data_IF_945149879347
#
_entry.id   IF_945149879347
#
_cell.length_a   1.000
_cell.length_b   1.000
_cell.length_c   1.000
_cell.angle_alpha   90.00
_cell.angle_beta   90.00
_cell.angle_gamma   90.00
#
_symmetry.space_group_name_H-M   'P 1'
#
loop_
_entity.id
_entity.type
_entity.pdbx_description
1 polymer ?
#
# COMPACT_ATOMS: atom_id res chain seq x y z
N UNK A 1 36.03 10.72 -16.34
CA UNK A 1 35.84 10.64 -14.77
C UNK A 1 34.44 10.74 -13.84
N UNK A 2 33.86 11.11 -14.26
CA UNK A 2 32.78 11.53 -13.59
C UNK A 2 31.13 11.09 -14.23
N UNK A 3 31.26 10.61 -15.45
CA UNK A 3 30.35 9.75 -16.19
C UNK A 3 30.61 8.35 -15.54
N UNK A 4 31.39 7.56 -15.38
CA UNK A 4 31.71 6.38 -14.92
C UNK A 4 31.42 5.92 -13.67
N UNK A 5 31.06 6.95 -12.87
CA UNK A 5 30.59 6.91 -11.35
C UNK A 5 28.89 6.96 -11.08
N UNK A 6 28.07 7.46 -12.11
CA UNK A 6 27.13 7.08 -12.01
C UNK A 6 26.30 6.31 -12.83
N UNK A 7 26.94 4.88 -13.79
CA UNK A 7 26.47 4.24 -14.39
C UNK A 7 26.95 3.12 -13.07
N UNK A 8 27.74 2.61 -12.66
CA UNK A 8 27.98 1.65 -11.48
C UNK A 8 27.21 1.55 -10.24
N UNK A 9 26.45 2.78 -9.73
CA UNK A 9 25.03 2.89 -8.61
C UNK A 9 23.86 2.49 -9.08
N UNK A 10 23.72 2.72 -10.73
CA UNK A 10 22.10 2.17 -11.22
C UNK A 10 22.69 0.80 -11.20
N UNK A 11 23.37 0.31 -11.65
CA UNK A 11 24.09 -1.44 -11.41
C UNK A 11 23.89 -1.80 -9.97
N UNK A 12 24.37 -1.26 -9.16
CA UNK A 12 23.93 -2.11 -7.80
C UNK A 12 22.89 -2.11 -7.09
N UNK A 13 22.09 -1.30 -7.45
CA UNK A 13 20.64 -0.81 -6.99
C UNK A 13 19.94 -2.24 -7.80
N UNK A 14 19.81 -2.23 -9.41
CA UNK A 14 19.69 -3.27 -9.96
C UNK A 14 20.00 -4.77 -9.49
N UNK A 15 21.54 -5.40 -8.86
CA UNK A 15 21.97 -6.32 -8.88
C UNK A 15 21.88 -6.61 -6.90
N UNK A 16 20.99 -5.69 -6.24
CA UNK A 16 20.65 -6.19 -4.85
C UNK A 16 19.34 -6.57 -5.18
N UNK A 17 18.19 -5.35 -5.74
CA UNK A 17 16.70 -5.76 -6.35
C UNK A 17 17.33 -7.17 -6.89
N UNK A 18 17.80 -7.73 -7.21
CA UNK A 18 17.63 -9.45 -8.14
C UNK A 18 17.87 -9.94 -7.15
N UNK A 19 18.65 -9.90 -6.32
CA UNK A 19 18.77 -10.64 -4.95
C UNK A 19 18.38 -10.90 -4.17
N UNK A 20 16.87 -10.37 -4.19
CA UNK A 20 15.44 -11.14 -3.24
C UNK A 20 14.02 -10.50 -3.59
N UNK A 21 12.94 -11.41 -3.94
CA UNK A 21 12.02 -11.20 -4.02
C UNK A 21 11.05 -10.45 -2.85
N UNK A 22 12.05 -9.99 -1.74
CA UNK A 22 11.38 -9.90 -0.43
C UNK A 22 12.32 -8.81 0.03
N UNK A 23 12.89 -8.22 -0.27
CA UNK A 23 13.84 -6.87 0.59
C UNK A 23 14.05 -5.88 -0.06
N UNK A 24 13.11 -5.01 0.15
CA UNK A 24 13.82 -3.34 -0.65
C UNK A 24 14.51 -2.65 -0.06
N UNK A 25 15.92 -2.34 -0.65
CA UNK A 25 16.90 -1.56 -0.29
C UNK A 25 16.50 0.30 -0.39
N UNK A 26 16.45 0.51 1.02
CA UNK A 26 15.77 1.78 0.96
C UNK A 26 17.29 3.11 1.38
N UNK A 27 16.97 4.48 0.98
CA UNK A 27 18.34 5.27 0.86
C UNK A 27 17.96 6.09 2.30
N UNK A 28 17.91 5.93 3.39
CA UNK A 28 17.35 7.09 4.77
C UNK A 28 18.10 8.37 4.30
N UNK A 29 19.31 8.51 3.60
CA UNK A 29 19.99 9.83 4.05
C UNK A 29 21.21 9.53 4.20
N UNK A 30 21.41 8.52 5.10
CA UNK A 30 22.43 8.39 5.97
C UNK A 30 23.27 6.84 5.58
N UNK A 31 22.29 5.86 5.91
CA UNK A 31 22.64 4.78 5.71
C UNK A 31 21.44 4.03 4.69
N UNK A 32 22.07 2.79 3.83
CA UNK A 32 21.51 1.93 2.98
C UNK A 32 20.82 0.87 4.15
N UNK A 33 19.58 0.80 4.02
CA UNK A 33 18.71 0.21 4.94
C UNK A 33 17.96 -0.83 4.08
N UNK A 34 17.76 -2.40 4.64
CA UNK A 34 16.96 -2.98 4.16
C UNK A 34 15.43 -3.13 4.49
N UNK A 35 14.35 -3.19 3.76
CA UNK A 35 12.97 -3.00 4.41
C UNK A 35 12.61 -4.49 3.95
N UNK A 36 12.05 -5.41 4.83
CA UNK A 36 11.18 -6.47 4.47
C UNK A 36 9.89 -6.34 3.63
N UNK A 37 9.45 -6.54 2.53
CA UNK A 37 7.75 -6.82 1.98
C UNK A 37 7.44 -8.03 3.40
N UNK A 38 7.04 -7.45 4.17
CA UNK A 38 6.20 -8.35 5.23
C UNK A 38 4.54 -7.83 5.50
N UNK A 39 3.47 -8.29 5.78
CA UNK A 39 2.15 -7.82 6.54
C UNK A 39 2.39 -7.10 7.65
N UNK A 40 2.02 -5.99 7.75
CA UNK A 40 2.26 -4.69 8.83
C UNK A 40 0.85 -3.81 9.00
N UNK A 41 0.27 -3.60 10.17
CA UNK A 41 -0.34 -2.68 10.88
C UNK A 41 -0.53 -1.31 9.24
N UNK A 42 -1.57 -0.52 9.66
CA UNK A 42 -1.56 0.52 8.94
C UNK A 42 -0.87 1.37 10.03
N UNK A 43 0.22 2.36 9.75
CA UNK A 43 0.52 3.36 10.32
C UNK A 43 0.19 5.10 10.73
N UNK A 44 -0.68 5.01 9.13
CA UNK A 44 -1.94 6.02 10.02
C UNK A 44 -2.92 6.64 8.74
N UNK A 45 -4.64 6.46 8.78
CA UNK A 45 -4.97 6.86 7.76
C UNK A 45 -4.88 8.51 7.47
N UNK A 46 -4.44 8.65 6.42
CA UNK A 46 -4.77 10.17 5.67
C UNK A 46 -6.25 10.47 4.86
N UNK A 47 -6.52 11.88 5.49
CA UNK A 47 -8.09 12.11 4.81
C UNK A 47 -7.93 13.45 3.71
N UNK A 48 -9.07 13.62 3.15
CA UNK A 48 -8.74 15.07 2.46
C UNK A 48 -8.06 16.29 3.04
N UNK A 49 -8.70 16.03 4.79
CA UNK A 49 -8.22 17.59 5.42
C UNK A 49 -6.70 17.37 5.70
N UNK A 50 -6.11 16.61 5.38
CA UNK A 50 -4.67 16.20 5.36
C UNK A 50 -3.54 16.78 4.37
N UNK A 51 -4.44 16.44 3.01
CA UNK A 51 -3.84 16.79 1.99
C UNK A 51 -4.25 18.30 1.25
N UNK A 52 -2.90 18.53 0.83
CA UNK A 52 -2.52 19.75 0.32
C UNK A 52 -3.27 19.62 -0.72
N UNK A 53 -4.23 20.39 -1.21
CA UNK A 53 -5.32 20.64 -2.41
C UNK A 53 -3.91 21.10 -3.92
N UNK A 54 -4.10 20.72 -5.44
CA UNK A 54 -3.63 21.26 -6.32
C UNK A 54 -3.81 22.59 -6.55
N UNK A 55 -3.59 23.39 -7.14
CA UNK A 55 -4.21 24.53 -8.30
C UNK A 55 -5.16 24.36 -9.01
N UNK A 56 -5.88 22.69 -9.33
CA UNK A 56 -6.67 21.92 -9.78
C UNK A 56 -7.69 21.96 -9.06
N UNK A 57 -7.64 22.55 -7.81
CA UNK A 57 -8.37 21.53 -7.03
C UNK A 57 -8.49 20.22 -6.56
N UNK A 58 -7.45 19.19 -6.62
CA UNK A 58 -7.58 17.79 -7.15
C UNK A 58 -6.33 17.56 -5.78
N UNK A 59 -6.80 16.82 -4.33
CA UNK A 59 -6.16 16.15 -3.14
C UNK A 59 -5.21 14.82 -3.76
N UNK A 60 -6.02 13.83 -3.60
CA UNK A 60 -5.84 12.52 -4.03
C UNK A 60 -5.68 12.39 -5.96
N UNK A 61 -4.63 11.92 -6.23
CA UNK A 61 -4.52 11.73 -7.77
C UNK A 61 -4.22 10.21 -7.94
N UNK A 62 -5.38 9.52 -8.58
CA UNK A 62 -5.54 8.18 -8.94
C UNK A 62 -4.85 8.10 -10.38
N UNK A 63 -3.83 7.01 -10.90
CA UNK A 63 -3.55 6.51 -12.13
C UNK A 63 -3.39 5.12 -11.76
N UNK A 64 -3.89 4.18 -13.11
CA UNK A 64 -3.79 3.16 -13.24
C UNK A 64 -3.00 2.37 -14.02
N UNK A 65 -2.11 1.35 -13.98
CA UNK A 65 -1.04 0.67 -14.84
C UNK A 65 -2.11 0.35 -15.99
N UNK A 66 -1.39 0.85 -17.12
CA UNK A 66 -2.53 0.01 -18.88
C UNK A 66 -2.28 -1.87 -19.01
N UNK A 67 -3.37 -1.83 -19.15
CA UNK A 67 -3.50 -3.47 -18.75
C UNK A 67 -2.64 -4.11 -19.93
N UNK A 68 -1.82 -3.81 -21.00
CA UNK A 68 -1.10 -4.06 -21.84
C UNK A 68 0.58 -4.08 -21.20
N UNK A 69 0.23 -3.47 -19.80
CA UNK A 69 1.92 -3.40 -19.31
C UNK A 69 1.82 -4.53 -17.79
N UNK A 70 0.81 -5.55 -18.11
CA UNK A 70 0.54 -6.59 -17.14
C UNK A 70 0.77 -7.86 -17.92
N UNK A 71 1.35 -8.05 -17.24
CA UNK A 71 2.29 -9.68 -18.35
C UNK A 71 1.62 -10.27 -17.23
N UNK A 72 0.94 -11.99 -17.81
CA UNK A 72 0.77 -13.02 -17.32
C UNK A 72 1.50 -14.12 -17.56
N UNK A 73 2.48 -14.19 -17.68
CA UNK A 73 3.68 -15.12 -18.38
C UNK A 73 4.80 -14.50 -18.38
N UNK A 74 5.81 -15.25 -17.15
CA UNK A 74 7.15 -14.44 -17.33
C UNK A 74 8.47 -16.17 -17.69
N UNK A 75 9.07 -15.78 -19.21
CA UNK A 75 10.57 -16.51 -19.27
C UNK A 75 11.34 -15.54 -18.32
N UNK A 76 12.29 -16.79 -17.28
CA UNK A 76 12.93 -16.12 -16.33
C UNK A 76 14.23 -16.83 -16.34
N UNK A 77 15.55 -16.22 -17.26
CA UNK A 77 16.35 -16.90 -17.37
C UNK A 77 17.28 -16.71 -15.84
N UNK A 78 18.40 -17.96 -15.44
CA UNK A 78 18.99 -18.23 -14.16
C UNK A 78 20.40 -18.88 -14.63
N UNK A 79 20.94 -18.93 -14.05
CA UNK A 79 22.35 -19.59 -14.17
C UNK A 79 22.07 -21.43 -13.67
N UNK A 80 22.58 -21.98 -14.54
CA UNK A 80 22.26 -23.39 -14.40
C UNK A 80 23.74 -24.32 -14.07
N UNK A 81 23.69 -24.32 -12.44
CA UNK A 81 25.08 -25.44 -12.32
C UNK A 81 24.91 -26.76 -12.82
N UNK A 82 23.42 -27.39 -12.99
CA UNK A 82 23.46 -28.85 -13.45
C UNK A 82 23.62 -28.45 -15.31
N UNK A 83 23.31 -27.28 -15.69
CA UNK A 83 23.73 -27.26 -17.18
C UNK A 83 24.92 -26.94 -17.19
N UNK A 84 26.25 -27.05 -16.54
CA UNK A 84 27.85 -26.60 -16.58
C UNK A 84 27.63 -24.87 -16.57
N UNK A 85 26.71 -24.25 -15.82
CA UNK A 85 26.95 -22.82 -15.84
C UNK A 85 26.04 -22.03 -16.41
N UNK A 86 25.42 -22.69 -17.73
CA UNK A 86 24.77 -21.58 -18.99
C UNK A 86 23.86 -21.24 -18.74
N UNK A 87 22.80 -20.54 -19.34
CA UNK A 87 21.70 -19.81 -19.26
C UNK A 87 20.54 -20.75 -19.25
N UNK A 88 19.87 -21.07 -18.16
CA UNK A 88 18.66 -21.64 -18.18
C UNK A 88 17.38 -20.97 -18.02
N UNK A 89 15.94 -21.62 -19.11
CA UNK A 89 15.03 -19.89 -18.53
C UNK A 89 13.92 -21.46 -17.96
N UNK A 90 13.19 -20.31 -17.00
CA UNK A 90 11.77 -21.15 -16.15
C UNK A 90 10.67 -20.16 -17.07
N UNK A 91 9.84 -21.26 -17.93
CA UNK A 91 8.95 -20.04 -17.77
C UNK A 91 7.75 -20.23 -16.64
N UNK A 92 6.86 -19.38 -16.52
CA UNK A 92 6.16 -19.19 -15.03
C UNK A 92 4.78 -18.69 -15.81
N UNK A 93 3.66 -19.17 -15.55
CA UNK A 93 2.59 -18.48 -16.04
C UNK A 93 1.75 -18.37 -14.67
N UNK A 94 0.64 -17.52 -15.19
CA UNK A 94 -0.79 -17.91 -14.24
C UNK A 94 -1.91 -17.60 -14.90
N UNK A 95 -2.67 -18.91 -15.01
CA UNK A 95 -3.55 -19.84 -15.88
C UNK A 95 -4.98 -18.83 -15.54
N UNK A 96 -5.10 -18.53 -14.67
CA UNK A 96 -6.32 -17.47 -14.20
C UNK A 96 -6.50 -16.42 -14.61
N UNK A 97 -5.16 -15.03 -14.89
CA UNK A 97 -4.92 -13.99 -15.73
C UNK A 97 -5.33 -14.19 -16.96
N UNK A 98 -4.19 -15.58 -17.54
CA UNK A 98 -4.23 -15.62 -19.36
C UNK A 98 -5.19 -15.74 -19.49
N UNK A 99 -6.25 -16.13 -18.51
CA UNK A 99 -7.85 -16.75 -19.22
C UNK A 99 -8.80 -15.22 -19.24
N UNK A 100 -8.04 -14.73 -18.19
CA UNK A 100 -8.82 -13.19 -18.63
C UNK A 100 -8.58 -12.23 -19.00
N UNK A 101 -7.02 -11.86 -19.30
CA UNK A 101 -6.58 -10.84 -19.90
C UNK A 101 -5.74 -10.89 -21.26
N UNK A 102 -5.62 -12.26 -21.41
CA UNK A 102 -4.98 -13.19 -22.49
C UNK A 102 -3.15 -13.21 -21.98
N UNK A 103 -2.80 -14.06 -22.78
CA UNK A 103 -1.53 -14.32 -22.46
C UNK A 103 -0.41 -12.82 -23.13
N UNK A 104 0.18 -12.57 -21.90
CA UNK A 104 1.22 -11.26 -22.02
C UNK A 104 2.65 -11.76 -21.51
N UNK A 105 3.77 -11.73 -22.18
CA UNK A 105 5.13 -12.37 -21.96
C UNK A 105 5.97 -11.34 -21.60
N UNK A 106 6.75 -11.69 -21.02
CA UNK A 106 7.93 -10.78 -20.23
C UNK A 106 9.23 -11.32 -20.21
N UNK A 107 10.25 -11.25 -20.67
CA UNK A 107 11.31 -11.96 -20.82
C UNK A 107 12.23 -11.24 -19.42
N UNK A 108 12.72 -11.92 -18.41
CA UNK A 108 13.89 -11.38 -17.30
C UNK A 108 15.11 -11.90 -17.13
N UNK A 109 16.15 -11.83 -16.71
CA UNK A 109 17.08 -12.55 -16.56
C UNK A 109 17.12 -11.82 -14.67
N UNK A 110 17.20 -13.12 -14.07
CA UNK A 110 17.55 -13.41 -12.24
C UNK A 110 18.81 -13.17 -11.89
N UNK A 111 19.58 -12.46 -12.27
CA UNK A 111 20.95 -12.34 -11.61
C UNK A 111 21.33 -12.82 -10.13
N UNK A 112 22.06 -13.67 -9.99
CA UNK A 112 22.35 -14.84 -9.11
C UNK A 112 21.68 -15.67 -8.46
N UNK A 113 20.56 -16.06 -9.50
CA UNK A 113 19.89 -17.14 -9.40
C UNK A 113 20.56 -18.27 -9.97
N UNK A 114 20.43 -19.55 -9.18
CA UNK A 114 21.32 -20.93 -9.53
C UNK A 114 20.19 -21.72 -9.33
N UNK A 115 18.82 -21.71 -9.29
CA UNK A 115 17.71 -23.09 -8.91
C UNK A 115 16.90 -23.01 -9.74
N UNK A 116 16.07 -23.12 -10.64
CA UNK A 116 15.12 -23.08 -11.03
C UNK A 116 13.81 -23.02 -9.85
N UNK A 117 14.17 -23.28 -8.91
CA UNK A 117 12.58 -22.93 -8.10
C UNK A 117 12.75 -21.21 -7.16
N UNK A 118 14.19 -20.84 -7.33
CA UNK A 118 14.28 -19.47 -6.95
C UNK A 118 13.80 -18.41 -8.08
N UNK A 119 14.44 -19.00 -9.49
CA UNK A 119 13.63 -18.17 -10.91
C UNK A 119 12.05 -18.38 -10.89
N UNK A 120 11.70 -19.47 -10.64
CA UNK A 120 10.21 -20.16 -10.74
C UNK A 120 9.62 -19.13 -9.71
N UNK A 121 9.70 -18.37 -8.33
CA UNK A 121 9.43 -17.73 -7.82
C UNK A 121 9.28 -15.75 -7.58
N UNK A 122 11.25 -15.66 -8.21
CA UNK A 122 11.05 -14.69 -8.69
C UNK A 122 9.89 -14.29 -9.93
N UNK A 123 9.60 -15.00 -10.69
CA UNK A 123 8.47 -15.11 -12.28
C UNK A 123 7.04 -14.38 -11.63
N UNK A 124 6.73 -15.44 -10.37
CA UNK A 124 5.81 -15.59 -9.67
C UNK A 124 5.56 -13.97 -9.26
N UNK A 125 6.62 -13.74 -8.08
CA UNK A 125 6.56 -12.52 -7.64
C UNK A 125 6.06 -11.81 -8.63
N UNK A 126 6.79 -10.80 -9.68
CA UNK A 126 6.65 -10.43 -11.01
C UNK A 126 5.18 -10.15 -11.24
N UNK A 127 4.75 -11.27 -11.81
CA UNK A 127 3.07 -11.70 -12.03
C UNK A 127 2.14 -10.68 -11.17
N UNK A 128 2.35 -11.52 -10.14
CA UNK A 128 1.46 -10.91 -8.77
C UNK A 128 1.63 -9.67 -8.62
N UNK A 129 2.99 -9.09 -8.49
CA UNK A 129 3.14 -7.35 -8.54
C UNK A 129 2.32 -6.68 -9.72
N UNK A 130 2.63 -7.23 -10.81
CA UNK A 130 1.82 -6.39 -11.97
C UNK A 130 0.16 -6.48 -11.55
N UNK A 131 -0.54 -7.78 -11.03
CA UNK A 131 -1.92 -8.13 -11.24
C UNK A 131 -2.56 -7.14 -10.18
N UNK A 132 -1.51 -7.19 -8.95
CA UNK A 132 -2.15 -6.79 -7.97
C UNK A 132 -2.34 -5.30 -7.68
N UNK A 133 -0.61 -4.48 -7.84
CA UNK A 133 -0.56 -2.91 -8.16
C UNK A 133 -0.84 -2.26 -9.35
N UNK A 134 -2.27 -2.49 -9.33
CA UNK A 134 -2.93 -2.04 -10.76
C UNK A 134 -2.71 -0.62 -10.18
N UNK A 135 -3.43 0.34 -9.26
CA UNK A 135 -3.36 1.64 -9.20
C UNK A 135 -2.12 2.39 -8.09
N UNK A 136 -2.45 3.70 -8.23
CA UNK A 136 -1.22 3.79 -7.96
C UNK A 136 -1.61 5.73 -7.25
N UNK A 137 -1.45 6.52 -6.32
CA UNK A 137 -2.18 7.38 -5.51
C UNK A 137 -0.89 8.44 -5.75
N UNK A 138 -0.94 10.03 -5.85
CA UNK A 138 -0.32 10.68 -5.77
C UNK A 138 -0.87 11.70 -4.94
N UNK A 139 -0.47 12.19 -4.17
CA UNK A 139 -0.81 13.30 -2.66
C UNK A 139 0.35 14.24 -2.44
N UNK A 140 0.46 15.12 -1.83
CA UNK A 140 1.22 16.15 -1.31
C UNK A 140 0.59 16.46 0.16
N UNK A 141 1.75 16.18 1.08
CA UNK A 141 1.10 16.39 2.30
C UNK A 141 1.84 17.44 3.30
N UNK A 142 1.71 18.07 4.25
CA UNK A 142 2.23 19.19 5.22
C UNK A 142 3.58 18.00 5.93
N UNK A 143 3.88 18.80 6.92
CA UNK A 143 4.74 18.21 8.41
C UNK A 143 4.60 16.62 8.35
N UNK A 144 3.22 16.44 8.54
CA UNK A 144 2.76 15.28 9.03
C UNK A 144 3.33 13.76 7.82
N UNK A 145 3.98 14.31 7.04
CA UNK A 145 4.48 13.62 5.93
C UNK A 145 5.85 13.00 6.70
N UNK A 146 6.39 13.67 7.73
CA UNK A 146 7.91 13.64 8.35
C UNK A 146 7.82 11.92 8.96
N UNK A 147 6.49 11.61 9.03
CA UNK A 147 6.94 10.64 10.53
C UNK A 147 7.36 9.12 9.43
N UNK A 148 7.00 9.16 8.25
CA UNK A 148 6.79 7.89 7.38
C UNK A 148 7.95 7.63 6.49
N UNK A 149 8.55 6.02 6.88
CA UNK A 149 9.69 5.56 6.46
C UNK A 149 8.98 4.74 4.90
N UNK A 150 10.05 4.78 4.26
CA UNK A 150 9.39 4.08 2.83
C UNK A 150 9.27 2.49 3.06
N UNK A 151 8.51 1.92 2.65
CA UNK A 151 7.66 0.62 3.17
C UNK A 151 6.94 0.65 4.47
N UNK A 152 6.19 1.97 4.83
CA UNK A 152 5.12 1.90 5.77
C UNK A 152 3.63 2.05 4.78
N UNK A 153 3.19 1.12 5.75
CA UNK A 153 1.45 1.05 5.20
C UNK A 153 0.34 2.19 5.98
N UNK A 154 0.05 2.76 5.33
CA UNK A 154 -0.93 4.14 5.35
C UNK A 154 -2.36 3.36 4.63
N UNK A 155 -3.39 4.15 4.84
CA UNK A 155 -5.10 4.32 4.81
C UNK A 155 -5.26 5.47 4.06
N UNK A 156 -6.28 5.29 2.99
CA UNK A 156 -6.60 6.59 2.55
C UNK A 156 -7.79 6.30 2.57
N UNK A 157 -8.39 7.58 3.53
CA UNK A 157 -9.96 7.81 3.95
C UNK A 157 -10.15 9.01 2.55
N UNK A 158 -10.10 8.64 1.03
CA UNK A 158 -10.82 10.11 -0.12
C UNK A 158 -12.47 9.72 -0.05
N UNK A 159 -13.15 10.89 0.56
CA UNK A 159 -14.41 11.06 -0.29
C UNK A 159 -14.86 11.24 -1.49
N UNK A 160 -13.87 11.85 -2.07
CA UNK A 160 -14.09 11.74 -3.69
C UNK A 160 -14.20 10.47 -4.06
N UNK A 161 -13.13 9.45 -4.06
CA UNK A 161 -13.44 7.94 -4.45
C UNK A 161 -14.02 7.37 -3.63
N UNK A 162 -14.35 7.33 -2.66
CA UNK A 162 -15.31 6.76 -1.73
C UNK A 162 -16.83 6.82 -2.42
N UNK A 163 -17.31 8.58 -2.93
CA UNK A 163 -18.44 8.84 -3.04
C UNK A 163 -18.81 9.34 -1.99
N UNK A 164 -18.55 9.21 -0.90
CA UNK A 164 -19.39 9.61 0.67
C UNK A 164 -18.02 10.09 1.40
N UNK A 165 -18.37 10.68 2.65
CA UNK A 165 -17.69 11.34 4.00
C UNK A 165 -17.00 10.11 4.76
N UNK A 166 -15.78 9.67 4.48
CA UNK A 166 -15.38 8.70 4.88
C UNK A 166 -13.75 9.37 5.84
N UNK A 167 -13.84 10.43 6.45
CA UNK A 167 -12.71 11.05 7.20
C UNK A 167 -12.92 11.98 7.39
N UNK A 168 -12.45 12.58 8.71
CA UNK A 168 -12.07 13.68 9.43
C UNK A 168 -11.99 14.03 10.62
N UNK A 169 -12.19 15.22 11.44
CA UNK A 169 -11.33 15.58 12.65
C UNK A 169 -13.09 15.10 13.50
N UNK A 170 -12.18 14.55 14.87
CA UNK A 170 -12.86 15.07 16.19
C UNK A 170 -13.38 15.72 17.17
N UNK A 171 -14.15 16.66 17.27
CA UNK A 171 -15.15 17.82 17.31
C UNK A 171 -14.70 18.16 19.28
N UNK A 172 -15.54 16.57 19.42
CA UNK A 172 -16.15 16.30 20.99
C UNK A 172 -15.73 14.87 21.29
N UNK A 173 -15.87 14.92 22.79
CA UNK A 173 -15.51 13.71 23.17
C UNK A 173 -16.46 13.30 24.62
N UNK A 174 -17.22 12.81 24.41
CA UNK A 174 -18.10 12.24 25.74
C UNK A 174 -17.92 11.07 25.55
N UNK A 175 -16.77 11.06 27.05
CA UNK A 175 -16.11 9.78 27.54
C UNK A 175 -17.25 8.84 27.98
N UNK A 176 -18.26 9.19 29.23
CA UNK A 176 -19.38 8.67 29.73
C UNK A 176 -20.51 7.84 28.60
N UNK A 177 -20.93 8.12 27.61
CA UNK A 177 -21.44 7.58 26.44
C UNK A 177 -21.01 7.27 25.34
N UNK A 178 -19.10 6.85 25.45
CA UNK A 178 -18.51 6.94 24.28
C UNK A 178 -18.97 7.46 22.95
N UNK A 179 -20.00 8.71 23.08
CA UNK A 179 -20.13 9.27 21.99
C UNK A 179 -19.09 10.23 21.51
N UNK A 180 -18.42 10.07 20.28
CA UNK A 180 -17.93 10.67 19.64
C UNK A 180 -18.55 12.24 18.13
N UNK A 181 -18.36 13.01 18.58
CA UNK A 181 -19.04 14.46 17.63
C UNK A 181 -18.16 14.53 16.74
N UNK A 182 -18.16 14.21 15.52
CA UNK A 182 -17.84 14.59 14.13
C UNK A 182 -17.54 16.17 13.16
N UNK A 183 -16.69 16.25 13.17
CA UNK A 183 -16.38 17.78 11.93
C UNK A 183 -17.88 17.98 11.00
N UNK A 184 -17.94 16.47 10.80
CA UNK A 184 -19.07 16.37 9.55
C UNK A 184 -20.29 14.97 9.58
N UNK A 185 -21.33 14.80 8.89
CA UNK A 185 -22.03 14.10 8.98
C UNK A 185 -21.90 13.14 8.35
N UNK A 186 -21.66 11.65 8.86
CA UNK A 186 -21.33 10.15 8.50
C UNK A 186 -22.71 9.19 7.88
N UNK A 187 -22.82 8.84 6.84
CA UNK A 187 -23.37 7.70 6.17
C UNK A 187 -23.29 6.67 6.54
N UNK A 188 -24.01 5.33 7.59
CA UNK A 188 -23.35 4.22 7.73
C UNK A 188 -23.88 3.19 6.87
N UNK A 189 -23.57 2.25 6.46
CA UNK A 189 -24.16 1.23 5.81
C UNK A 189 -25.16 0.57 6.49
N UNK A 190 -26.72 0.61 5.48
CA UNK A 190 -27.95 -0.20 6.01
C UNK A 190 -27.45 -1.40 6.97
N UNK A 191 -26.67 -2.40 6.26
CA UNK A 191 -26.55 -3.68 6.11
C UNK A 191 -24.42 -3.40 6.79
N UNK A 192 -24.42 -4.55 8.00
CA UNK A 192 -22.87 -5.00 8.20
C UNK A 192 -22.48 -4.61 9.06
N UNK A 193 -21.12 -4.60 9.62
CA UNK A 193 -20.38 -4.44 10.86
C UNK A 193 -19.81 -2.86 10.23
N UNK A 194 -19.91 -1.67 11.00
CA UNK A 194 -19.48 -0.44 10.69
C UNK A 194 -18.34 -0.07 11.75
N UNK A 195 -17.03 0.38 11.13
CA UNK A 195 -16.33 0.68 12.19
C UNK A 195 -15.54 1.69 12.05
N UNK A 196 -14.83 2.51 12.73
CA UNK A 196 -14.04 3.93 13.04
C UNK A 196 -12.48 3.53 13.20
N UNK A 197 -12.09 3.92 12.24
CA UNK A 197 -10.20 4.14 13.03
C UNK A 197 -10.03 5.91 13.52
N UNK A 198 -9.44 5.79 14.64
CA UNK A 198 -9.34 6.68 15.59
C UNK A 198 -7.69 6.73 16.10
N UNK A 199 -7.30 7.32 16.26
CA UNK A 199 -5.82 7.78 16.87
C UNK A 199 -5.23 7.69 18.23
N UNK A 200 -4.88 6.95 18.59
CA UNK A 200 -4.63 6.81 20.23
C UNK A 200 -3.25 7.83 20.84
N UNK A 201 -3.67 7.97 21.94
CA UNK A 201 -2.51 8.56 22.24
C UNK A 201 -1.01 8.54 22.10
N UNK A 202 -0.76 6.88 21.60
CA UNK A 202 0.50 6.97 20.79
C UNK A 202 0.63 7.47 19.27
N UNK A 203 -0.40 7.97 18.96
CA UNK A 203 -0.23 8.17 17.92
C UNK A 203 -0.31 7.18 16.34
N UNK A 204 -1.52 6.14 17.20
CA UNK A 204 -1.09 4.93 15.72
C UNK A 204 -2.81 4.62 16.01
N UNK A 205 -3.41 4.62 14.59
CA UNK A 205 -4.82 4.25 14.46
C UNK A 205 -4.97 2.75 15.31
N UNK A 206 -6.41 3.03 15.46
CA UNK A 206 -7.08 1.88 16.49
C UNK A 206 -8.65 1.55 15.54
N UNK A 207 -9.06 0.54 15.22
CA UNK A 207 -10.04 0.35 14.37
C UNK A 207 -10.95 -0.05 15.70
N UNK A 208 -12.20 0.56 16.05
CA UNK A 208 -13.14 -0.05 16.72
C UNK A 208 -14.52 0.33 16.06
N UNK A 209 -15.72 -0.36 17.04
CA UNK A 209 -16.99 -0.84 15.91
C UNK A 209 -17.90 0.17 16.58
N UNK A 210 -18.15 1.09 15.35
CA UNK A 210 -19.67 1.38 16.02
C UNK A 210 -20.87 0.99 16.53
N UNK A 211 -21.33 1.31 17.79
CA UNK A 211 -22.71 0.52 17.88
C UNK A 211 -23.45 1.67 18.22
N UNK A 212 -24.03 2.13 17.96
CA UNK A 212 -24.89 3.35 17.42
C UNK A 212 -24.47 4.79 16.79
N UNK A 213 -25.80 5.32 15.63
CA UNK A 213 -25.17 6.18 15.54
C UNK A 213 -26.95 7.34 15.86
N UNK A 214 -26.28 8.17 16.98
CA UNK A 214 -27.79 9.18 17.70
C UNK A 214 -27.96 10.06 16.89
N UNK A 215 -27.08 10.79 16.29
CA UNK A 215 -26.92 11.93 14.75
C UNK A 215 -26.71 11.52 13.99
N UNK A 216 -26.77 12.60 12.69
CA UNK A 216 -26.33 12.11 11.78
C UNK A 216 -24.43 12.62 11.46
N UNK A 217 -23.77 13.70 12.69
CA UNK A 217 -22.75 13.65 13.28
C UNK A 217 -22.16 12.59 14.66
N UNK A 218 -22.95 12.30 15.09
CA UNK A 218 -22.16 11.81 16.00
C UNK A 218 -22.48 10.50 16.04
N UNK A 219 -21.35 9.31 16.41
CA UNK A 219 -21.08 7.88 16.48
C UNK A 219 -20.96 7.75 17.93
N UNK A 220 -21.57 6.72 18.54
CA UNK A 220 -21.05 5.67 19.58
C UNK A 220 -19.97 4.51 19.17
N UNK A 221 -19.29 4.27 20.10
CA UNK A 221 -18.11 3.47 19.78
C UNK A 221 -18.16 2.45 20.94
N UNK A 222 -18.04 1.14 20.74
CA UNK A 222 -18.14 0.14 21.70
C UNK A 222 -16.80 0.73 22.80
N UNK A 223 -15.53 0.92 22.58
CA UNK A 223 -14.33 0.97 23.47
C UNK A 223 -13.96 2.46 22.73
N UNK A 224 -13.71 3.40 23.76
CA UNK A 224 -12.54 4.83 23.36
C UNK A 224 -11.16 4.05 23.80
N UNK A 225 -10.37 4.26 22.64
CA UNK A 225 -9.13 4.28 22.74
C UNK A 225 -8.25 5.29 23.94
N UNK A 226 -7.25 4.33 24.44
CA UNK A 226 -6.98 5.75 25.52
C UNK A 226 -6.33 6.55 24.50
N UNK A 227 -6.15 7.97 25.16
CA UNK A 227 -5.71 9.34 24.49
C UNK A 227 -6.15 9.83 23.15
N UNK A 228 -7.01 8.98 22.92
CA UNK A 228 -8.03 10.06 22.03
C UNK A 228 -8.50 11.57 22.36
N UNK A 229 -7.78 12.15 21.19
CA UNK A 229 -8.21 13.37 21.55
C UNK A 229 -8.59 14.22 20.91
N UNK A 230 -9.59 15.68 21.06
CA UNK A 230 -10.25 16.48 20.49
C UNK A 230 -9.78 16.85 18.87
N UNK A 231 -9.94 17.11 18.31
CA UNK A 231 -9.10 17.75 16.72
C UNK A 231 -8.43 16.40 16.36
N UNK A 232 -8.74 15.04 17.11
CA UNK A 232 -8.21 13.88 16.40
C UNK A 232 -8.13 13.34 14.56
N UNK A 233 -7.42 12.79 14.53
CA UNK A 233 -8.00 12.10 12.71
C UNK A 233 -9.10 11.01 13.04
N UNK A 234 -10.41 11.03 12.63
CA UNK A 234 -11.23 9.74 12.22
C UNK A 234 -11.23 9.23 10.81
N UNK A 235 -11.32 7.70 10.34
CA UNK A 235 -11.65 7.54 9.33
C UNK A 235 -12.53 6.21 9.57
N UNK A 236 -13.80 6.37 8.12
CA UNK A 236 -15.13 5.31 8.12
C UNK A 236 -14.24 4.29 7.59
N UNK A 237 -14.28 2.32 7.91
CA UNK A 237 -14.39 1.66 6.79
C UNK A 237 -15.72 1.22 5.88
N UNK A 238 -15.48 1.39 4.69
CA UNK A 238 -14.05 0.59 4.03
C UNK A 238 -13.42 2.03 3.60
N UNK A 239 -12.30 1.98 3.98
CA UNK A 239 -10.92 3.04 3.79
C UNK A 239 -10.49 2.18 2.62
N UNK A 240 -9.61 2.22 1.90
CA UNK A 240 -8.72 1.81 0.78
C UNK A 240 -7.15 1.81 1.64
N UNK A 241 -7.11 0.58 2.12
CA UNK A 241 -5.62 0.37 2.50
C UNK A 241 -5.11 0.39 1.37
N UNK A 242 -4.03 1.04 1.32
CA UNK A 242 -2.88 1.45 0.67
C UNK A 242 -1.31 -0.17 1.15
N UNK A 243 -1.83 -1.36 0.45
CA UNK A 243 -1.32 -2.28 0.73
C UNK A 243 0.49 -1.49 0.17
N UNK A 244 1.46 -1.68 1.02
CA UNK A 244 2.97 -1.21 1.04
C UNK A 244 3.41 -1.38 -0.55
N UNK A 245 3.87 -0.09 -0.84
CA UNK A 245 4.56 0.05 -2.06
C UNK A 245 6.26 -0.28 -2.16
N UNK A 246 6.64 -1.31 -3.06
CA UNK A 246 7.73 -1.16 -3.68
C UNK A 246 8.18 0.23 -3.34
N UNK A 247 9.40 0.17 -3.26
CA UNK A 247 9.73 1.54 -2.13
C UNK A 247 9.29 2.96 -2.58
N UNK A 248 9.01 3.46 -1.47
CA UNK A 248 8.62 4.89 -1.95
C UNK A 248 9.58 5.60 -2.02
N UNK A 249 10.27 6.07 -3.73
CA UNK A 249 11.01 6.57 -4.03
C UNK A 249 11.11 8.21 -3.14
N UNK A 250 11.27 8.65 -2.28
CA UNK A 250 12.07 9.79 -1.37
C UNK A 250 12.69 10.20 -2.31
N UNK A 251 12.26 11.02 -3.07
CA UNK A 251 13.69 11.29 -3.60
C UNK A 251 13.49 12.92 -2.64
N UNK A 252 14.14 13.35 -1.86
CA UNK A 252 14.02 14.78 -1.55
C UNK A 252 14.91 15.49 -2.48
N UNK A 253 13.60 16.17 -3.63
CA UNK A 253 13.29 17.06 -4.52
C UNK A 253 12.40 18.25 -3.76
N UNK A 254 13.19 19.78 -4.01
CA UNK A 254 12.87 20.73 -3.21
C UNK A 254 11.26 20.88 -3.36
N UNK A 255 10.10 20.06 -3.49
CA UNK A 255 8.94 20.04 -4.02
C UNK A 255 8.59 18.39 -3.28
N UNK A 256 7.99 18.30 -2.23
CA UNK A 256 7.94 16.88 -1.49
C UNK A 256 6.50 16.29 -1.97
N UNK A 257 6.46 15.19 -2.67
CA UNK A 257 5.09 14.23 -3.35
C UNK A 257 5.21 13.10 -3.28
N UNK A 258 4.69 12.19 -2.61
CA UNK A 258 4.44 10.90 -2.33
C UNK A 258 3.80 10.33 -3.32
N UNK A 259 3.87 8.89 -3.40
CA UNK A 259 3.35 7.91 -4.31
C UNK A 259 3.44 6.53 -3.64
N UNK A 260 1.87 6.47 -3.64
CA UNK A 260 1.49 4.63 -3.01
C UNK A 260 1.06 4.39 -3.58
N UNK A 261 0.71 2.83 -3.93
CA UNK A 261 0.43 1.59 -4.71
C UNK A 261 -1.03 0.86 -3.71
N UNK A 262 -2.17 0.92 -4.76
CA UNK A 262 -3.19 0.48 -3.88
C UNK A 262 -3.39 -0.94 -4.76
N UNK A 263 -3.27 -2.39 -3.55
CA UNK A 263 -3.75 -3.74 -4.15
C UNK A 263 -4.76 -4.35 -2.97
N UNK A 264 -5.68 -4.75 -3.52
CA UNK A 264 -6.69 -5.06 -3.09
C UNK A 264 -6.02 -6.52 -2.04
N UNK A 265 -6.23 -6.06 -0.63
CA UNK A 265 -6.16 -7.72 0.24
C UNK A 265 -7.36 -8.46 0.21
N UNK A 266 -7.25 -9.45 -0.89
CA UNK A 266 -8.10 -10.71 -1.01
C UNK A 266 -8.55 -11.31 0.28
N UNK A 267 -9.12 -10.98 1.21
CA UNK A 267 -9.62 -11.99 2.25
C UNK A 267 -10.14 -13.44 1.51
N UNK A 268 -9.09 -14.26 1.81
CA UNK A 268 -10.11 -15.45 1.50
C UNK A 268 -10.13 -16.06 2.45
N UNK A 269 -12.05 -16.21 2.53
CA UNK A 269 -12.92 -16.80 3.62
C UNK A 269 -12.47 -18.51 3.71
N UNK A 270 -12.03 -19.26 4.09
CA UNK A 270 -11.94 -20.68 4.28
C UNK A 270 -13.91 -20.80 4.60
N UNK A 271 -14.36 -21.28 3.50
CA UNK A 271 -15.85 -21.61 3.84
C UNK A 271 -15.45 -22.99 4.22
N UNK A 272 -15.17 -23.54 5.43
CA UNK A 272 -15.60 -25.30 6.07
C UNK A 272 -17.29 -25.20 5.60
N UNK A 273 -16.87 -26.78 4.92
CA UNK A 273 -17.83 -27.65 4.78
C UNK A 273 -17.35 -29.13 5.17
N UNK A 274 -17.56 -29.46 6.71
CA UNK A 274 -17.60 -30.38 7.20
C UNK A 274 -19.38 -31.39 6.62
N UNK A 275 -19.09 -32.18 6.56
CA UNK A 275 -20.34 -33.70 6.27
C UNK A 275 -21.82 -33.47 6.43
#
# INVERSE_FOLDING_TARGET
>A
MRTWHNSVRRGTFSVISALRCAVCPVWNGQTLTFVQDRPSDVVWPYTNSDVVVDDNGVGFRYSFSALKDRHTAVEVNYTDPQNGWQTSTELVEDPEAILRYGRNLLKMDAFGCTSRGQAHRAGLWVIKTELLETQTVDFTLGSQGLRHTPGDIIEICDNDYAGTLTGGRVLSIDAATRTLTLDREVTLPETGTSAVNLINGSGKPVSVDITAHPAPDRIQVSTLPDGVETYGVWGTLPAVTAPSPVPLCLHPGKHGRHLCHHGGAARTGKRSHRG
#
